data_IF_239683849523
#
_entry.id   IF_239683849523
#
_cell.length_a   1.000
_cell.length_b   1.000
_cell.length_c   1.000
_cell.angle_alpha   90.00
_cell.angle_beta   90.00
_cell.angle_gamma   90.00
#
_symmetry.space_group_name_H-M   'P 1'
#
loop_
_entity.id
_entity.type
_entity.pdbx_description
1 polymer ?
#
# COMPACT_ATOMS: atom_id res chain seq x y z
N UNK A 1 -21.68 -11.32 -27.90
CA UNK A 1 -20.92 -10.21 -28.11
C UNK A 1 -19.33 -9.39 -27.58
N UNK A 2 -18.76 -9.94 -28.34
CA UNK A 2 -17.30 -9.08 -28.00
C UNK A 2 -17.64 -7.92 -27.72
N UNK A 3 -17.06 -7.02 -26.32
CA UNK A 3 -17.23 -5.47 -26.06
C UNK A 3 -16.07 -4.92 -26.97
N UNK A 4 -16.48 -3.32 -27.56
CA UNK A 4 -15.62 -3.11 -28.15
C UNK A 4 -14.20 -2.79 -27.60
N UNK A 5 -13.99 -3.89 -26.50
CA UNK A 5 -12.50 -3.95 -25.79
C UNK A 5 -11.84 -4.85 -25.71
N UNK A 6 -11.72 -5.17 -26.63
CA UNK A 6 -11.17 -6.56 -27.13
C UNK A 6 -9.80 -6.09 -27.71
N UNK A 7 -8.69 -6.56 -27.93
CA UNK A 7 -7.18 -6.33 -28.38
C UNK A 7 -7.60 -6.79 -30.15
N UNK A 8 -6.66 -5.89 -30.73
CA UNK A 8 -6.98 -6.26 -32.42
C UNK A 8 -5.68 -6.66 -32.17
N UNK A 9 -5.77 -7.97 -33.23
CA UNK A 9 -4.34 -8.38 -33.38
C UNK A 9 -4.21 -9.16 -35.08
N UNK A 10 -3.49 -8.89 -35.57
CA UNK A 10 -2.57 -9.25 -37.01
C UNK A 10 -2.27 -10.87 -36.99
N UNK A 11 -2.44 -11.56 -38.07
CA UNK A 11 -1.32 -13.20 -37.63
C UNK A 11 0.23 -13.02 -37.35
N UNK A 12 1.23 -11.83 -37.88
CA UNK A 12 2.15 -11.85 -37.58
C UNK A 12 2.10 -11.29 -35.44
N UNK A 13 1.50 -10.84 -34.96
CA UNK A 13 1.20 -10.68 -33.67
C UNK A 13 1.15 -11.70 -32.31
N UNK A 14 1.28 -13.04 -33.06
CA UNK A 14 0.65 -14.06 -32.68
C UNK A 14 2.61 -14.41 -32.15
N UNK A 15 2.24 -15.18 -30.52
CA UNK A 15 3.37 -15.94 -30.04
C UNK A 15 4.55 -16.75 -31.30
N UNK A 16 3.23 -17.92 -31.68
CA UNK A 16 3.59 -19.01 -32.87
C UNK A 16 5.02 -18.57 -34.14
N UNK A 17 3.74 -17.70 -34.87
CA UNK A 17 4.49 -16.51 -36.25
C UNK A 17 5.76 -16.20 -34.99
N UNK A 18 5.98 -15.48 -34.35
CA UNK A 18 7.38 -14.87 -33.77
C UNK A 18 8.60 -15.85 -33.47
N UNK A 19 7.83 -16.91 -32.84
CA UNK A 19 8.49 -18.66 -32.60
C UNK A 19 9.49 -19.17 -34.23
N UNK A 20 8.39 -18.53 -34.99
CA UNK A 20 8.54 -19.41 -36.79
C UNK A 20 9.70 -18.82 -36.82
N UNK A 21 9.99 -17.16 -36.76
CA UNK A 21 11.05 -16.61 -36.91
C UNK A 21 11.71 -15.97 -36.47
N UNK A 22 12.20 -17.18 -35.23
CA UNK A 22 13.19 -17.10 -34.80
C UNK A 22 14.72 -16.57 -35.18
N UNK A 23 14.82 -17.37 -35.80
CA UNK A 23 16.10 -17.79 -37.18
C UNK A 23 16.45 -16.76 -38.34
N UNK A 24 15.39 -15.91 -38.32
CA UNK A 24 15.52 -14.84 -39.35
C UNK A 24 16.71 -13.82 -38.39
N UNK A 25 17.24 -13.24 -39.44
CA UNK A 25 18.30 -12.09 -39.41
C UNK A 25 17.31 -10.96 -38.62
N UNK A 26 18.87 -9.98 -37.63
CA UNK A 26 17.91 -9.12 -36.84
C UNK A 26 16.66 -9.25 -35.91
N UNK A 27 16.24 -10.41 -35.73
CA UNK A 27 15.37 -11.12 -35.26
C UNK A 27 14.93 -10.15 -33.63
N UNK A 28 16.01 -9.52 -33.32
CA UNK A 28 15.48 -8.35 -31.93
C UNK A 28 14.79 -6.84 -32.66
N UNK A 29 14.88 -6.67 -34.08
CA UNK A 29 13.99 -5.68 -34.66
C UNK A 29 12.98 -5.87 -35.15
N UNK A 30 12.50 -7.67 -35.69
CA UNK A 30 11.22 -7.87 -35.92
C UNK A 30 10.38 -7.90 -34.70
N UNK A 31 11.25 -8.34 -33.49
CA UNK A 31 10.41 -8.53 -32.23
C UNK A 31 9.88 -7.42 -31.74
N UNK A 32 10.63 -6.73 -31.76
CA UNK A 32 10.24 -4.98 -30.99
C UNK A 32 9.46 -4.38 -32.04
N UNK A 33 9.87 -4.09 -33.29
CA UNK A 33 8.57 -3.63 -34.57
C UNK A 33 7.44 -4.23 -34.28
N UNK A 34 7.41 -6.09 -34.30
CA UNK A 34 5.77 -6.52 -33.68
C UNK A 34 5.34 -5.84 -32.37
N UNK A 35 5.82 -5.97 -30.98
CA UNK A 35 5.67 -5.22 -29.85
C UNK A 35 5.08 -3.74 -29.94
N UNK A 36 5.74 -2.69 -30.81
CA UNK A 36 5.28 -1.36 -31.46
C UNK A 36 4.52 -1.61 -31.97
N UNK A 37 3.92 -2.44 -33.14
CA UNK A 37 3.06 -2.31 -34.06
C UNK A 37 1.85 -3.25 -33.11
N UNK A 38 1.47 -3.84 -32.26
CA UNK A 38 0.49 -4.20 -31.17
C UNK A 38 0.21 -2.82 -30.33
N UNK A 39 1.11 -2.49 -29.88
CA UNK A 39 0.75 -1.19 -29.09
C UNK A 39 0.28 0.05 -29.87
N UNK A 40 0.44 0.08 -31.07
CA UNK A 40 -0.19 1.12 -31.85
C UNK A 40 -1.45 0.87 -32.51
N UNK A 41 -1.59 -0.29 -32.90
CA UNK A 41 -2.69 -0.82 -33.58
C UNK A 41 -3.72 -1.08 -32.15
N UNK A 42 -3.42 -1.13 -30.91
CA UNK A 42 -4.54 -1.16 -30.04
C UNK A 42 -4.31 0.37 -28.90
N UNK A 43 -3.77 1.14 -29.14
CA UNK A 43 -3.82 2.56 -28.96
C UNK A 43 -5.04 3.21 -28.22
N UNK A 44 -5.76 3.40 -28.83
CA UNK A 44 -7.49 3.65 -28.45
C UNK A 44 -8.04 2.60 -26.65
N UNK A 45 -7.19 1.12 -27.01
CA UNK A 45 -8.02 0.67 -25.89
C UNK A 45 -6.83 0.37 -24.63
N UNK A 46 -5.94 0.43 -24.89
CA UNK A 46 -5.17 0.24 -24.26
C UNK A 46 -3.81 1.49 -23.49
N UNK A 47 -3.77 2.52 -24.25
CA UNK A 47 -3.13 3.27 -24.05
C UNK A 47 -3.47 4.24 -22.76
N UNK A 48 -2.37 4.46 -21.49
CA UNK A 48 -2.50 5.05 -20.08
C UNK A 48 -2.65 6.32 -20.63
N UNK A 49 -2.97 7.51 -19.65
CA UNK A 49 -2.89 8.99 -20.07
C UNK A 49 -1.64 8.99 -19.18
N UNK A 50 -1.33 10.70 -19.46
CA UNK A 50 -0.54 11.65 -18.73
C UNK A 50 -1.40 12.21 -18.00
N UNK A 51 -1.11 13.05 -16.66
CA UNK A 51 -1.56 13.30 -16.14
C UNK A 51 -1.82 15.00 -17.42
N UNK A 52 -0.95 15.54 -18.37
CA UNK A 52 -1.14 16.30 -19.19
C UNK A 52 -1.76 15.98 -20.70
N UNK A 53 -2.74 14.89 -20.60
CA UNK A 53 -3.68 14.30 -21.24
C UNK A 53 -2.62 13.19 -22.59
N UNK A 54 -1.70 13.70 -22.57
CA UNK A 54 -0.92 12.71 -23.64
C UNK A 54 -0.95 11.02 -23.05
N UNK A 55 -0.86 9.92 -24.54
CA UNK A 55 -1.17 8.48 -24.24
C UNK A 55 0.75 8.12 -24.31
N UNK A 56 0.23 7.47 -23.29
CA UNK A 56 1.72 6.20 -23.18
C UNK A 56 0.85 4.67 -23.93
N UNK A 57 1.94 4.23 -25.23
CA UNK A 57 2.15 3.13 -25.68
C UNK A 57 2.12 2.07 -24.44
N UNK A 58 1.39 1.23 -24.60
CA UNK A 58 1.62 -0.05 -24.35
C UNK A 58 2.91 -1.21 -23.94
N UNK A 59 3.36 -1.16 -25.37
CA UNK A 59 4.84 -1.32 -25.44
C UNK A 59 6.18 -0.54 -26.04
N UNK A 60 7.33 -0.66 -25.06
CA UNK A 60 8.53 -0.25 -25.67
C UNK A 60 9.30 -1.34 -26.38
N UNK A 61 10.75 -0.65 -26.92
CA UNK A 61 11.03 -2.01 -27.72
C UNK A 61 12.09 -2.31 -26.34
N UNK A 62 11.86 -3.70 -26.24
CA UNK A 62 12.40 -4.50 -25.18
C UNK A 62 13.50 -4.79 -25.24
N UNK A 63 14.37 -5.24 -26.68
CA UNK A 63 16.02 -5.59 -27.17
C UNK A 63 16.98 -3.89 -26.68
N UNK A 64 16.30 -2.83 -26.38
CA UNK A 64 16.97 -1.69 -26.00
C UNK A 64 17.58 -1.80 -24.97
N UNK A 65 16.57 -2.65 -23.76
CA UNK A 65 17.10 -2.36 -22.32
C UNK A 65 18.83 -3.67 -22.65
N UNK A 66 18.71 -4.29 -23.52
CA UNK A 66 20.52 -5.21 -23.70
C UNK A 66 21.34 -4.15 -24.20
N UNK A 67 22.50 -3.32 -23.65
CA UNK A 67 23.58 -2.51 -24.18
C UNK A 67 24.33 -3.11 -25.09
N UNK A 68 24.62 -4.44 -24.96
CA UNK A 68 25.14 -4.95 -26.26
C UNK A 68 24.90 -5.56 -27.65
N UNK A 69 24.60 -4.83 -28.83
CA UNK A 69 23.21 -5.28 -29.52
C UNK A 69 23.54 -6.40 -30.24
N UNK A 70 24.90 -6.94 -30.35
CA UNK A 70 25.33 -8.59 -30.96
C UNK A 70 24.48 -9.65 -29.72
N UNK A 71 24.15 -9.35 -28.77
CA UNK A 71 23.45 -9.94 -27.98
C UNK A 71 21.96 -9.76 -28.14
N UNK A 72 21.52 -8.77 -28.56
CA UNK A 72 20.14 -8.33 -28.43
C UNK A 72 19.13 -9.27 -29.43
N UNK A 73 19.36 -10.38 -30.58
CA UNK A 73 18.63 -11.63 -31.14
C UNK A 73 18.59 -12.70 -29.93
N UNK A 74 19.72 -12.77 -29.51
CA UNK A 74 19.72 -13.70 -28.36
C UNK A 74 18.67 -13.70 -27.29
N UNK A 75 18.92 -12.34 -26.66
CA UNK A 75 18.06 -12.48 -26.09
C UNK A 75 15.88 -12.12 -26.33
N UNK A 76 16.33 -11.80 -27.29
CA UNK A 76 14.72 -11.94 -28.04
C UNK A 76 14.51 -13.68 -28.33
N UNK A 77 15.31 -14.05 -28.78
CA UNK A 77 15.03 -15.51 -28.88
C UNK A 77 14.46 -16.16 -27.70
N UNK A 78 15.58 -15.83 -26.63
CA UNK A 78 15.14 -16.71 -25.29
C UNK A 78 13.72 -16.12 -24.68
N UNK A 79 13.02 -15.00 -24.88
CA UNK A 79 12.07 -14.31 -25.04
C UNK A 79 10.91 -14.97 -24.96
N UNK A 80 10.97 -15.39 -26.84
CA UNK A 80 9.97 -15.96 -27.55
C UNK A 80 9.85 -17.58 -27.02
N UNK A 81 10.98 -18.32 -27.18
CA UNK A 81 11.03 -19.56 -26.77
C UNK A 81 10.65 -19.68 -25.46
N UNK A 82 11.26 -19.21 -24.30
CA UNK A 82 10.09 -19.19 -23.00
C UNK A 82 8.90 -19.12 -23.29
N UNK A 83 8.27 -17.92 -23.73
CA UNK A 83 6.68 -17.71 -23.58
C UNK A 83 5.94 -18.87 -24.24
N UNK A 84 7.14 -19.22 -25.22
CA UNK A 84 5.97 -20.60 -26.44
C UNK A 84 5.91 -22.09 -25.20
N UNK A 85 6.64 -22.26 -23.97
CA UNK A 85 7.11 -23.30 -23.72
C UNK A 85 5.71 -23.42 -22.31
N UNK A 86 5.21 -22.17 -22.15
CA UNK A 86 4.38 -21.78 -20.97
C UNK A 86 2.89 -21.67 -21.49
N UNK A 87 1.68 -22.34 -21.17
CA UNK A 87 0.34 -22.14 -21.29
C UNK A 87 -0.20 -21.20 -20.57
N UNK A 88 -0.69 -20.40 -20.87
CA UNK A 88 -1.36 -19.28 -19.80
C UNK A 88 -2.75 -19.43 -19.90
N UNK A 89 -3.35 -20.65 -20.20
CA UNK A 89 -4.58 -20.80 -20.75
C UNK A 89 -5.11 -20.77 -19.30
N UNK A 90 -4.64 -21.26 -18.38
CA UNK A 90 -4.49 -21.29 -16.52
C UNK A 90 -4.26 -20.30 -15.78
N UNK A 91 -4.15 -19.23 -16.58
CA UNK A 91 -3.55 -17.81 -15.69
C UNK A 91 -5.12 -17.54 -15.63
N UNK A 92 -5.84 -16.98 -16.80
CA UNK A 92 -7.08 -17.06 -16.90
C UNK A 92 -8.72 -17.27 -16.12
N UNK A 93 -8.29 -18.52 -15.80
CA UNK A 93 -9.33 -19.49 -15.26
C UNK A 93 -8.74 -19.38 -13.69
N UNK A 94 -7.58 -18.75 -13.09
CA UNK A 94 -7.63 -18.34 -11.77
C UNK A 94 -7.62 -16.83 -11.91
N UNK A 95 -8.81 -16.76 -11.45
CA UNK A 95 -8.99 -15.25 -11.35
C UNK A 95 -8.67 -15.18 -9.68
N UNK A 96 -6.69 -14.73 -10.09
CA UNK A 96 -6.09 -14.49 -9.20
C UNK A 96 -5.01 -12.95 -9.40
N UNK A 97 -4.71 -12.59 -8.38
CA UNK A 97 -3.83 -11.62 -8.18
C UNK A 97 -2.00 -12.33 -8.64
N UNK A 98 -2.38 -12.91 -9.85
CA UNK A 98 -1.08 -13.28 -10.73
C UNK A 98 0.12 -12.28 -10.47
N UNK A 99 0.01 -11.36 -10.79
CA UNK A 99 1.07 -10.23 -10.69
C UNK A 99 1.49 -9.93 -9.00
N UNK A 100 0.55 -9.69 -8.13
CA UNK A 100 1.22 -9.74 -6.52
C UNK A 100 2.31 -11.09 -6.76
N UNK A 101 1.70 -12.16 -7.19
CA UNK A 101 2.07 -13.27 -6.75
C UNK A 101 3.97 -13.48 -7.62
N UNK A 102 3.71 -12.55 -8.90
CA UNK A 102 4.69 -13.04 -9.79
C UNK A 102 5.87 -11.62 -8.96
N UNK A 103 5.43 -10.38 -8.54
CA UNK A 103 6.16 -9.09 -8.29
C UNK A 103 6.31 -9.18 -6.46
N UNK A 104 6.13 -10.50 -5.35
CA UNK A 104 6.58 -10.94 -4.52
C UNK A 104 7.93 -12.05 -5.21
N UNK A 105 8.13 -12.72 -5.83
CA UNK A 105 9.16 -13.62 -6.61
C UNK A 105 10.30 -12.67 -7.20
N UNK A 106 9.75 -11.85 -8.14
CA UNK A 106 11.19 -10.44 -8.54
C UNK A 106 11.31 -9.92 -7.66
N UNK A 107 10.82 -9.25 -6.19
CA UNK A 107 10.98 -8.51 -5.23
C UNK A 107 12.01 -9.55 -4.39
N UNK A 108 11.58 -10.53 -4.43
CA UNK A 108 12.50 -11.84 -3.84
C UNK A 108 14.06 -11.57 -4.40
N UNK A 109 14.01 -12.26 -5.96
CA UNK A 109 15.02 -12.09 -6.69
C UNK A 109 16.06 -10.79 -6.58
N UNK A 110 15.12 -9.82 -6.46
CA UNK A 110 16.05 -8.21 -6.82
C UNK A 110 16.56 -7.85 -5.84
N UNK A 111 15.54 -7.97 -4.68
CA UNK A 111 16.21 -7.76 -3.16
C UNK A 111 17.52 -8.19 -2.80
N UNK A 112 17.78 -9.41 -3.08
CA UNK A 112 19.20 -9.94 -3.36
C UNK A 112 20.29 -9.09 -4.05
N UNK A 113 19.85 -8.55 -4.86
CA UNK A 113 20.71 -7.91 -6.21
C UNK A 113 21.17 -6.59 -6.03
N UNK A 114 19.85 -5.99 -5.50
CA UNK A 114 19.94 -4.46 -5.92
C UNK A 114 19.35 -3.22 -4.82
N UNK A 115 19.82 -3.54 -3.52
CA UNK A 115 19.59 -2.75 -2.50
C UNK A 115 18.60 -1.77 -2.07
N UNK A 116 17.42 -2.88 -2.35
CA UNK A 116 16.00 -2.51 -1.19
C UNK A 116 14.81 -1.55 -1.91
N UNK A 117 15.43 -0.59 -3.23
CA UNK A 117 14.42 0.41 -3.24
C UNK A 117 13.48 0.36 -3.55
N UNK A 118 12.83 -1.09 -4.64
CA UNK A 118 11.21 -1.43 -5.41
C UNK A 118 10.78 -1.82 -4.30
N UNK A 119 10.86 -2.44 -3.29
CA UNK A 119 10.08 -3.63 -2.32
C UNK A 119 9.12 -2.08 -1.27
N UNK A 120 9.25 -1.52 -1.00
CA UNK A 120 8.68 -0.40 -0.48
C UNK A 120 7.59 0.38 -1.03
N UNK A 121 6.96 -0.44 -2.35
CA UNK A 121 5.42 -0.20 -2.80
C UNK A 121 4.83 -1.43 -2.96
N UNK A 122 5.56 -2.22 -2.38
CA UNK A 122 4.43 -3.51 -2.51
C UNK A 122 3.69 -3.77 -1.38
N UNK A 123 2.07 -3.71 -1.95
CA UNK A 123 1.33 -4.64 -0.89
C UNK A 123 1.16 -5.79 -0.66
N UNK A 124 1.38 -5.93 1.06
CA UNK A 124 1.27 -7.74 0.95
C UNK A 124 -0.10 -8.05 0.54
N UNK A 125 -0.21 -9.49 -0.03
CA UNK A 125 -1.61 -10.01 0.00
C UNK A 125 -2.48 -10.02 0.91
N UNK A 126 -1.98 -10.35 2.73
CA UNK A 126 -2.58 -10.32 3.55
C UNK A 126 -3.67 -8.93 3.91
N UNK A 127 -2.62 -7.76 3.55
CA UNK A 127 -2.82 -6.54 3.46
C UNK A 127 -4.14 -6.27 2.67
N UNK A 128 -3.92 -5.96 1.46
CA UNK A 128 -4.85 -6.29 0.60
C UNK A 128 -6.14 -6.67 0.52
N UNK A 129 -6.26 -8.31 1.26
CA UNK A 129 -7.41 -9.06 1.38
C UNK A 129 -8.28 -8.14 2.69
N UNK A 130 -7.40 -7.86 4.00
CA UNK A 130 -8.06 -7.52 4.83
C UNK A 130 -9.01 -6.36 4.35
N UNK A 131 -8.37 -5.17 3.90
CA UNK A 131 -8.52 -4.14 3.48
C UNK A 131 -10.28 -4.75 2.37
N UNK A 132 -10.06 -4.95 1.21
CA UNK A 132 -10.81 -5.54 0.64
C UNK A 132 -12.01 -6.22 1.28
N UNK A 133 -12.49 -6.83 2.39
CA UNK A 133 -13.21 -7.90 2.82
C UNK A 133 -14.04 -7.15 4.10
N UNK A 134 -12.75 -6.09 4.41
CA UNK A 134 -13.43 -4.80 5.60
C UNK A 134 -14.76 -4.07 4.78
N UNK A 135 -13.84 -3.67 3.51
CA UNK A 135 -14.25 -2.33 3.23
C UNK A 135 -16.00 -3.01 2.18
N UNK A 136 -15.79 -4.20 1.79
CA UNK A 136 -16.91 -5.13 1.06
C UNK A 136 -16.97 -6.21 1.94
N UNK A 137 -17.87 -6.75 2.59
CA UNK A 137 -18.44 -7.60 3.49
C UNK A 137 -19.11 -8.85 2.76
N UNK A 138 -19.08 -9.99 3.19
CA UNK A 138 -19.63 -10.87 2.43
C UNK A 138 -21.01 -10.54 2.30
N UNK A 139 -21.94 -10.09 2.67
CA UNK A 139 -22.98 -9.72 3.11
C UNK A 139 -23.85 -8.50 1.77
N UNK A 140 -22.77 -7.57 1.01
CA UNK A 140 -22.79 -6.91 0.77
C UNK A 140 -22.47 -7.46 -1.06
N UNK A 141 -21.31 -8.56 -1.24
CA UNK A 141 -21.26 -9.06 -2.46
C UNK A 141 -22.04 -9.24 -3.44
N UNK A 142 -22.28 -9.00 -4.15
CA UNK A 142 -23.18 -9.06 -5.45
C UNK A 142 -24.36 -8.72 -5.52
N UNK A 143 -24.91 -7.76 -3.92
CA UNK A 143 -25.39 -6.51 -3.93
C UNK A 143 -24.67 -5.27 -4.44
N UNK A 144 -24.00 -4.56 -4.44
CA UNK A 144 -23.00 -3.77 -4.92
C UNK A 144 -22.88 -3.52 -6.20
N UNK A 145 -22.96 -2.75 -7.29
CA UNK A 145 -22.94 -2.70 -8.18
C UNK A 145 -22.45 -0.46 -8.74
N UNK A 146 -22.31 -0.81 -9.94
CA UNK A 146 -21.95 0.39 -10.74
C UNK A 146 -21.56 1.33 -9.58
N UNK A 147 -20.12 1.39 -8.96
CA UNK A 147 -19.30 2.28 -8.16
C UNK A 147 -17.75 2.28 -8.64
N UNK A 148 -17.33 3.88 -8.34
CA UNK A 148 -16.41 3.77 -8.82
C UNK A 148 -15.19 3.33 -7.37
N UNK A 149 -14.18 2.65 -8.23
CA UNK A 149 -13.26 2.66 -7.10
C UNK A 149 -11.92 3.51 -7.18
N UNK A 150 -10.64 3.96 -6.42
CA UNK A 150 -10.38 4.72 -6.87
C UNK A 150 -8.34 4.41 -5.74
N UNK A 151 -7.36 4.51 -6.20
CA UNK A 151 -6.08 4.30 -6.05
C UNK A 151 -5.35 5.70 -6.20
N UNK A 152 -4.90 6.97 -5.43
CA UNK A 152 -4.03 7.77 -5.56
C UNK A 152 -3.07 7.41 -5.50
N UNK A 153 -2.39 6.45 -4.97
CA UNK A 153 -1.02 6.12 -5.37
C UNK A 153 -0.78 4.22 -5.80
N UNK A 154 -1.57 4.18 -7.07
CA UNK A 154 -2.16 2.83 -6.99
C UNK A 154 -0.95 1.36 -6.92
N UNK A 155 0.42 1.98 -7.57
CA UNK A 155 1.23 1.29 -7.51
C UNK A 155 0.85 -0.01 -8.80
N UNK A 156 1.06 -1.20 -8.77
CA UNK A 156 0.53 -2.51 -9.98
C UNK A 156 -0.89 -2.50 -9.25
N UNK A 157 -1.70 -2.20 -8.57
CA UNK A 157 -3.28 -1.59 -8.18
C UNK A 157 -3.61 -3.47 -7.14
N UNK A 158 -2.82 -3.72 -6.76
CA UNK A 158 -2.78 -5.04 -6.04
C UNK A 158 -4.13 -4.68 -4.63
N UNK A 159 -4.11 -3.51 -4.30
CA UNK A 159 -5.01 -3.11 -3.31
C UNK A 159 -6.51 -3.30 -4.59
N UNK A 160 -6.75 -2.23 -5.16
CA UNK A 160 -8.03 -2.45 -6.13
C UNK A 160 -8.21 -3.87 -6.76
N UNK A 161 -7.16 -4.43 -7.16
CA UNK A 161 -8.01 -5.96 -7.89
C UNK A 161 -8.57 -6.73 -6.59
N UNK A 162 -8.14 -6.76 -5.29
CA UNK A 162 -8.92 -7.49 -4.11
C UNK A 162 -9.86 -6.68 -3.44
N UNK A 163 -10.20 -5.39 -4.27
CA UNK A 163 -11.74 -4.67 -3.81
C UNK A 163 -12.44 -4.74 -5.13
N UNK A 164 -11.90 -4.87 -6.23
CA UNK A 164 -12.90 -5.41 -7.28
C UNK A 164 -13.88 -6.45 -7.30
N UNK A 165 -12.18 -7.81 -7.36
CA UNK A 165 -12.77 -9.51 -7.00
C UNK A 165 -13.97 -9.06 -5.80
N UNK A 166 -14.00 -8.74 -4.80
CA UNK A 166 -15.22 -9.12 -3.66
C UNK A 166 -16.11 -8.16 -4.19
N UNK A 167 -15.88 -7.23 -4.82
CA UNK A 167 -17.44 -6.16 -5.76
C UNK A 167 -18.00 -7.46 -7.03
N UNK A 168 -16.89 -7.54 -7.69
CA UNK A 168 -17.17 -8.13 -8.81
C UNK A 168 -16.94 -7.22 -9.99
N UNK A 169 -16.01 -7.77 -11.09
CA UNK A 169 -15.05 -6.85 -12.18
C UNK A 169 -15.96 -6.38 -13.09
N UNK A 170 -17.07 -6.68 -13.26
CA UNK A 170 -17.62 -6.01 -14.33
C UNK A 170 -19.36 -5.17 -13.49
N UNK A 171 -18.91 -5.17 -12.36
CA UNK A 171 -20.34 -4.24 -11.31
C UNK A 171 -19.29 -2.82 -10.90
N UNK A 172 -18.04 -2.64 -11.20
CA UNK A 172 -17.36 -1.50 -10.36
C UNK A 172 -16.12 -1.06 -11.77
N UNK A 173 -15.77 0.27 -11.89
CA UNK A 173 -14.98 0.92 -12.60
C UNK A 173 -13.70 0.99 -11.72
N UNK A 174 -12.51 0.96 -12.08
CA UNK A 174 -11.12 1.36 -11.54
C UNK A 174 -10.46 2.72 -12.16
N UNK A 175 -10.25 3.43 -11.08
CA UNK A 175 -9.54 5.08 -11.50
C UNK A 175 -8.24 4.80 -10.45
N UNK A 176 -7.36 4.82 -11.07
CA UNK A 176 -5.83 5.66 -10.48
C UNK A 176 -5.20 6.23 -10.91
N UNK A 177 -4.08 6.98 -10.31
CA UNK A 177 -3.38 7.82 -10.78
C UNK A 177 -1.88 7.35 -9.69
N UNK A 178 -0.86 7.33 -10.79
CA UNK A 178 1.27 7.38 -10.26
C UNK A 178 1.74 7.75 -11.15
N UNK A 179 2.45 8.42 -9.85
CA UNK A 179 3.98 9.02 -10.96
C UNK A 179 4.79 8.10 -11.76
N UNK A 180 4.58 6.65 -11.39
CA UNK A 180 5.59 5.52 -12.22
C UNK A 180 4.74 5.10 -13.19
N UNK A 181 5.56 5.23 -14.46
CA UNK A 181 5.33 4.80 -15.50
C UNK A 181 5.39 2.76 -15.73
N UNK A 182 6.63 2.23 -14.82
CA UNK A 182 6.36 0.96 -14.60
C UNK A 182 4.92 0.54 -13.80
N UNK A 183 5.15 1.06 -13.03
CA UNK A 183 3.55 0.85 -12.18
C UNK A 183 2.64 1.21 -12.82
N UNK A 184 2.12 1.89 -13.69
CA UNK A 184 1.09 2.19 -14.24
C UNK A 184 1.28 0.78 -16.06
N UNK A 185 1.86 0.54 -16.19
CA UNK A 185 2.41 -0.16 -16.79
C UNK A 185 2.18 -1.41 -16.57
N UNK A 186 2.57 -2.07 -15.26
CA UNK A 186 1.89 -3.61 -14.09
C UNK A 186 0.34 -3.37 -14.17
N UNK A 187 -0.14 -2.21 -13.47
CA UNK A 187 -1.45 -2.25 -13.44
C UNK A 187 -2.47 -2.15 -14.45
N UNK A 188 -1.73 -1.89 -16.05
CA UNK A 188 -2.49 -1.94 -17.31
C UNK A 188 -2.73 -3.40 -17.50
N UNK A 189 -1.44 -4.21 -16.78
CA UNK A 189 -1.41 -5.27 -17.36
C UNK A 189 -3.03 -6.33 -16.02
N UNK A 190 -2.55 -6.04 -15.38
CA UNK A 190 -3.18 -6.25 -14.23
C UNK A 190 -5.01 -5.91 -14.40
N UNK A 191 -5.12 -5.01 -15.16
CA UNK A 191 -6.84 -4.78 -15.48
C UNK A 191 -7.03 -5.68 -16.61
N UNK A 192 -6.58 -6.16 -17.51
CA UNK A 192 -6.36 -6.87 -18.85
C UNK A 192 -6.50 -8.69 -18.29
N UNK A 193 -5.79 -8.84 -17.43
CA UNK A 193 -6.46 -10.19 -17.02
C UNK A 193 -7.15 -10.59 -16.27
N UNK A 194 -7.68 -9.53 -15.06
CA UNK A 194 -8.98 -9.49 -14.31
C UNK A 194 -9.97 -8.69 -14.80
N UNK A 195 -10.31 -9.00 -16.75
CA UNK A 195 -11.61 -8.34 -17.01
C UNK A 195 -11.69 -6.98 -16.67
N UNK A 196 -11.26 -6.29 -16.55
CA UNK A 196 -11.44 -4.86 -15.81
C UNK A 196 -10.92 -3.59 -17.22
N UNK A 197 -10.85 -4.28 -18.18
CA UNK A 197 -9.99 -3.48 -19.88
C UNK A 197 -10.56 -2.48 -20.02
N UNK A 198 -12.13 -2.24 -19.27
CA UNK A 198 -13.25 -0.96 -19.21
C UNK A 198 -12.36 0.23 -18.41
N UNK A 199 -11.53 -0.07 -17.46
CA UNK A 199 -11.32 0.88 -16.54
C UNK A 199 -9.68 1.44 -17.00
N UNK A 200 -8.96 1.08 -18.50
CA UNK A 200 -8.01 1.20 -18.91
C UNK A 200 -7.83 3.08 -19.08
N UNK A 201 -9.05 3.00 -19.43
CA UNK A 201 -8.95 5.14 -19.61
C UNK A 201 -8.96 5.59 -18.46
N UNK A 202 -9.24 5.06 -17.31
CA UNK A 202 -9.34 5.66 -15.83
C UNK A 202 -7.96 5.58 -15.41
N UNK A 203 -6.41 4.95 -16.17
CA UNK A 203 -5.12 4.86 -15.44
C UNK A 203 -4.47 6.18 -16.12
N UNK A 204 -4.10 6.87 -14.64
CA UNK A 204 -3.48 7.96 -15.01
C UNK A 204 -2.18 7.98 -14.80
N UNK A 205 -1.03 8.30 -15.22
CA UNK A 205 0.61 8.49 -14.82
C UNK A 205 0.79 9.92 -14.56
N UNK A 206 0.98 10.51 -13.07
CA UNK A 206 0.90 11.68 -12.70
C UNK A 206 0.96 11.60 -11.71
N UNK A 207 1.58 12.80 -11.00
CA UNK A 207 1.34 13.32 -9.56
C UNK A 207 0.14 13.71 -8.77
N UNK A 208 0.30 12.47 -8.23
CA UNK A 208 -2.20 13.09 -7.73
C UNK A 208 -2.03 14.54 -7.02
N UNK A 209 -0.52 14.33 -6.03
CA UNK A 209 -0.57 15.18 -4.90
C UNK A 209 -0.39 16.81 -5.48
N UNK A 210 0.00 17.02 -6.45
CA UNK A 210 0.48 18.53 -7.44
C UNK A 210 -0.67 18.17 -8.20
N UNK A 211 -1.16 17.57 -8.82
CA UNK A 211 -1.76 17.62 -10.13
C UNK A 211 -2.85 16.40 -10.43
N UNK A 212 -3.83 16.44 -9.14
CA UNK A 212 -4.97 15.60 -9.58
C UNK A 212 -6.14 15.85 -10.72
N UNK A 213 -5.85 14.47 -11.66
CA UNK A 213 -5.93 14.33 -12.97
C UNK A 213 -8.21 13.99 -12.38
N UNK A 214 -8.38 13.50 -11.70
CA UNK A 214 -9.75 12.97 -12.05
C UNK A 214 -10.52 13.91 -10.90
N UNK A 215 -11.46 14.44 -12.01
CA UNK A 215 -12.36 15.34 -12.07
C UNK A 215 -13.43 15.80 -12.67
N UNK A 216 -14.49 15.91 -11.68
CA UNK A 216 -16.10 16.54 -12.42
C UNK A 216 -15.74 17.73 -12.70
N UNK A 217 -15.94 18.62 -13.90
CA UNK A 217 -15.93 19.68 -14.08
C UNK A 217 -14.68 20.40 -13.19
N UNK A 218 -14.90 21.41 -11.96
CA UNK A 218 -13.49 22.32 -11.49
C UNK A 218 -12.89 21.44 -10.18
N UNK A 219 -14.20 20.27 -10.11
CA UNK A 219 -13.98 19.83 -8.23
C UNK A 219 -13.83 18.29 -8.55
N UNK A 220 -12.75 17.67 -7.51
CA UNK A 220 -12.25 16.46 -7.32
C UNK A 220 -13.31 15.93 -7.52
N UNK A 221 -13.01 14.49 -8.70
CA UNK A 221 -14.15 13.64 -8.55
C UNK A 221 -14.38 12.52 -7.47
N UNK A 222 -15.12 12.26 -6.88
CA UNK A 222 -15.60 11.48 -5.46
C UNK A 222 -16.11 10.44 -6.19
N UNK A 223 -15.52 9.22 -5.13
CA UNK A 223 -15.58 7.68 -5.26
C UNK A 223 -15.87 6.57 -4.66
N UNK A 224 -17.19 6.07 -4.59
CA UNK A 224 -17.41 5.05 -3.60
C UNK A 224 -16.62 4.17 -2.62
N UNK A 225 -15.63 3.55 -2.96
CA UNK A 225 -14.66 2.73 -2.64
C UNK A 225 -12.91 3.65 -2.90
N UNK A 226 -12.28 3.54 -1.97
CA UNK A 226 -10.59 4.33 -1.85
C UNK A 226 -9.98 3.42 -1.06
N UNK A 227 -9.09 3.01 -1.78
CA UNK A 227 -8.16 2.05 -0.87
C UNK A 227 -6.66 2.34 -1.35
N UNK A 228 -5.38 2.78 -0.38
CA UNK A 228 -4.36 3.45 -0.69
C UNK A 228 -3.67 2.50 0.06
N UNK A 229 -1.92 2.13 -0.30
CA UNK A 229 -0.89 2.34 0.74
C UNK A 229 -0.07 3.65 -0.21
N UNK A 230 0.13 4.80 0.67
CA UNK A 230 1.24 5.70 -0.42
C UNK A 230 2.20 5.91 0.37
N UNK A 231 3.00 6.31 -0.34
CA UNK A 231 4.10 6.50 0.34
C UNK A 231 4.33 7.35 1.79
N UNK A 232 4.88 7.04 2.63
CA UNK A 232 5.09 7.76 3.95
C UNK A 232 6.33 9.20 3.96
N UNK A 233 6.96 8.73 3.58
CA UNK A 233 8.15 9.73 3.43
C UNK A 233 8.79 9.57 2.07
N UNK A 234 8.42 11.04 1.42
CA UNK A 234 9.12 11.38 0.18
C UNK A 234 9.38 12.71 0.36
N UNK A 235 10.94 13.51 0.01
CA UNK A 235 10.80 15.11 -0.62
C UNK A 235 9.69 15.55 -1.55
N UNK A 236 9.18 16.34 -1.37
CA UNK A 236 8.17 17.19 -2.01
C UNK A 236 8.92 18.66 -1.98
N UNK A 237 9.60 19.00 -1.38
CA UNK A 237 10.22 20.27 -1.08
C UNK A 237 10.37 21.49 -2.75
N UNK A 238 9.94 20.65 -3.30
CA UNK A 238 10.19 21.57 -4.90
C UNK A 238 9.05 22.07 -5.38
N UNK A 239 7.65 21.36 -4.92
CA UNK A 239 6.18 21.63 -5.62
C UNK A 239 5.71 22.26 -3.84
N UNK A 240 6.12 22.39 -2.37
CA UNK A 240 5.17 22.16 -1.84
C UNK A 240 4.80 23.35 -1.75
N UNK A 241 5.04 24.62 -2.10
CA UNK A 241 4.91 25.85 -1.96
C UNK A 241 3.38 25.89 -2.82
N UNK A 242 3.51 25.59 -3.97
CA UNK A 242 2.49 25.16 -4.97
C UNK A 242 1.04 24.24 -4.28
N UNK A 243 1.45 23.58 -3.32
CA UNK A 243 0.15 23.48 -2.44
C UNK A 243 -0.26 23.75 -2.14
N UNK A 244 -0.38 25.05 -1.38
CA UNK A 244 -0.62 26.04 -0.50
C UNK A 244 -1.25 26.94 -1.01
N UNK A 245 -2.40 26.42 -2.26
CA UNK A 245 -2.96 27.39 -2.95
C UNK A 245 -4.17 27.93 -2.30
N UNK A 246 -5.48 29.14 -2.56
CA UNK A 246 -6.92 28.56 -2.24
C UNK A 246 -7.71 27.64 -2.68
N UNK A 247 -7.21 27.26 -3.79
CA UNK A 247 -7.59 25.85 -4.32
C UNK A 247 -7.93 25.19 -3.37
N UNK A 248 -6.27 24.31 -2.95
CA UNK A 248 -6.00 23.17 -1.96
C UNK A 248 -6.71 22.95 -0.84
N UNK A 249 -6.95 24.60 -0.37
CA UNK A 249 -7.43 24.84 1.29
C UNK A 249 -8.20 23.75 2.07
N UNK A 250 -9.30 23.55 1.26
CA UNK A 250 -10.44 22.50 1.50
C UNK A 250 -9.59 21.22 1.33
N UNK A 251 -8.93 20.95 0.70
CA UNK A 251 -8.53 19.31 -0.05
C UNK A 251 -7.28 19.04 1.22
N UNK A 252 -7.06 20.18 1.73
CA UNK A 252 -5.47 20.20 2.88
C UNK A 252 -6.00 20.69 3.76
N UNK A 253 -7.28 20.60 4.72
CA UNK A 253 -7.13 21.12 5.72
C UNK A 253 -6.98 21.00 6.69
N UNK A 254 -6.15 20.08 7.21
CA UNK A 254 -4.95 19.52 8.09
C UNK A 254 -4.20 20.53 8.02
N UNK A 255 -3.90 20.83 7.26
CA UNK A 255 -2.52 21.64 6.76
C UNK A 255 -1.41 21.04 5.67
N UNK A 256 -0.33 21.45 5.27
CA UNK A 256 0.58 20.63 4.83
C UNK A 256 1.78 21.00 5.59
N UNK A 257 2.60 19.58 5.44
CA UNK A 257 4.28 19.19 6.08
C UNK A 257 4.97 20.68 5.62
N UNK A 258 5.56 20.57 6.57
CA UNK A 258 6.93 22.02 6.86
C UNK A 258 8.01 21.29 5.62
N UNK A 259 9.04 22.14 5.12
CA UNK A 259 10.14 21.73 4.96
C UNK A 259 10.99 21.32 5.84
N UNK A 260 11.51 20.18 5.69
CA UNK A 260 12.97 19.83 6.47
C UNK A 260 13.86 19.79 6.08
N UNK A 261 14.34 21.59 6.14
CA UNK A 261 15.96 21.91 5.63
C UNK A 261 17.03 20.90 5.01
N UNK A 262 16.80 19.72 6.75
CA UNK A 262 18.25 19.18 6.95
C UNK A 262 17.71 17.45 6.53
N UNK A 263 16.78 17.21 6.26
CA UNK A 263 16.13 16.17 6.03
C UNK A 263 14.46 16.37 5.38
N UNK A 264 14.76 16.71 3.96
CA UNK A 264 13.74 17.00 3.50
C UNK A 264 13.17 15.44 2.68
N UNK A 265 14.35 14.06 2.31
CA UNK A 265 13.94 12.77 2.37
C UNK A 265 12.69 11.83 3.82
N UNK A 266 12.55 12.92 4.46
CA UNK A 266 11.59 13.05 5.25
C UNK A 266 10.43 13.42 5.72
N UNK A 267 10.00 14.19 4.80
CA UNK A 267 8.74 14.81 4.72
C UNK A 267 7.53 13.99 4.76
N UNK A 268 6.65 14.31 5.54
CA UNK A 268 5.74 13.10 5.60
C UNK A 268 4.51 13.25 4.54
N UNK A 269 4.58 12.85 3.79
CA UNK A 269 3.90 13.10 2.34
C UNK A 269 2.49 12.21 2.37
N UNK A 270 2.51 11.33 3.26
CA UNK A 270 1.19 10.63 3.25
C UNK A 270 0.38 11.18 3.60
N UNK A 271 0.38 12.47 4.72
CA UNK A 271 -0.46 13.05 5.41
C UNK A 271 -1.62 14.02 4.27
N UNK A 272 -0.60 14.52 2.83
CA UNK A 272 -1.41 14.81 1.89
C UNK A 272 -2.26 13.76 1.11
N UNK A 273 -1.65 12.88 1.04
CA UNK A 273 -2.49 11.46 0.36
C UNK A 273 -3.75 11.22 1.00
N UNK A 274 -3.80 11.18 2.27
CA UNK A 274 -4.90 10.75 3.36
C UNK A 274 -5.55 12.25 2.78
N UNK A 275 -5.54 13.32 3.13
CA UNK A 275 -6.66 14.15 2.89
C UNK A 275 -6.75 14.59 1.60
N UNK A 276 -6.19 14.51 0.88
CA UNK A 276 -6.84 13.93 -0.77
C UNK A 276 -7.86 12.48 -0.90
N UNK A 277 -7.49 11.71 0.14
CA UNK A 277 -8.80 10.44 -0.01
C UNK A 277 -9.52 11.08 0.50
N UNK A 278 -9.85 11.52 1.78
CA UNK A 278 -11.16 12.07 2.44
C UNK A 278 -11.98 13.46 1.80
N UNK A 279 -11.02 14.15 0.84
CA UNK A 279 -11.73 14.97 0.04
C UNK A 279 -12.02 14.45 -1.64
N UNK A 280 -11.78 13.35 -1.42
CA UNK A 280 -12.39 12.68 -2.80
C UNK A 280 -13.29 11.33 -2.59
N UNK A 281 -13.69 11.32 -1.17
CA UNK A 281 -14.97 10.49 -0.92
C UNK A 281 -16.11 10.90 -1.21
N UNK A 282 -17.00 10.30 -1.58
CA UNK A 282 -18.95 10.19 -2.09
C UNK A 282 -19.35 10.34 -0.63
N UNK A 283 -19.87 11.11 -0.28
CA UNK A 283 -20.96 11.12 0.63
C UNK A 283 -21.59 9.61 0.94
N UNK A 284 -21.21 8.49 2.22
CA UNK A 284 -21.61 7.33 2.46
C UNK A 284 -20.61 6.09 1.29
N UNK A 285 -19.69 6.98 0.89
CA UNK A 285 -18.23 6.02 0.59
C UNK A 285 -17.11 5.60 1.76
N UNK A 286 -16.56 4.57 1.44
CA UNK A 286 -15.49 4.16 2.00
C UNK A 286 -14.30 4.15 1.83
N UNK A 287 -13.32 3.90 2.81
CA UNK A 287 -12.21 3.74 2.12
C UNK A 287 -11.23 3.14 3.17
N UNK A 288 -9.99 2.58 2.79
CA UNK A 288 -9.05 1.77 3.57
C UNK A 288 -7.54 2.22 2.95
N UNK A 289 -6.77 2.94 4.31
CA UNK A 289 -5.23 3.24 4.42
C UNK A 289 -4.83 2.76 5.01
N UNK A 290 -3.48 2.47 4.11
CA UNK A 290 -1.91 2.08 5.26
C UNK A 290 -1.65 3.13 5.74
N UNK A 291 -1.42 3.44 7.16
CA UNK A 291 -0.85 4.35 7.83
C UNK A 291 0.34 4.01 8.44
N UNK A 292 1.37 4.75 8.98
CA UNK A 292 2.56 4.77 10.05
C UNK A 292 1.67 4.57 10.80
N UNK A 293 1.76 3.54 12.40
CA UNK A 293 1.81 3.24 13.20
C UNK A 293 1.64 4.45 14.24
N UNK A 294 2.75 5.72 14.10
CA UNK A 294 2.30 6.93 14.54
C UNK A 294 1.59 7.70 14.14
N UNK A 295 0.77 7.77 13.41
CA UNK A 295 0.05 8.16 12.79
C UNK A 295 -1.25 8.08 14.12
N UNK A 296 -1.79 6.97 14.56
CA UNK A 296 -2.97 6.78 15.43
C UNK A 296 -2.33 7.09 16.91
N UNK A 297 -1.48 7.61 17.36
CA UNK A 297 -1.12 8.41 18.28
C UNK A 297 -0.51 9.29 18.62
N UNK A 298 -0.32 10.24 18.05
CA UNK A 298 0.24 11.37 17.58
C UNK A 298 -0.33 12.33 18.14
N UNK A 299 0.37 13.61 19.25
CA UNK A 299 -0.66 14.26 20.36
C UNK A 299 -1.01 15.39 19.78
N UNK A 300 -0.05 16.02 18.32
CA UNK A 300 -0.34 17.21 17.98
C UNK A 300 0.32 17.28 16.45
N UNK A 301 -0.23 18.10 15.77
CA UNK A 301 0.12 18.13 14.30
C UNK A 301 -1.03 18.04 12.91
N UNK A 302 -0.73 17.37 11.74
CA UNK A 302 -1.10 17.13 10.88
C UNK A 302 -2.35 15.88 11.45
N UNK A 303 -1.48 15.09 11.95
CA UNK A 303 -2.21 13.61 11.77
C UNK A 303 -3.01 14.23 13.35
N UNK A 304 -2.95 14.48 14.18
CA UNK A 304 -4.16 14.77 15.05
C UNK A 304 -5.12 15.72 14.36
N UNK A 305 -5.15 16.77 13.86
CA UNK A 305 -5.94 17.02 12.69
C UNK A 305 -6.84 16.04 12.01
N UNK A 306 -6.18 15.37 11.27
CA UNK A 306 -6.87 14.49 10.42
C UNK A 306 -7.56 13.51 11.60
N UNK A 307 -7.30 13.33 12.08
CA UNK A 307 -7.97 11.86 13.01
C UNK A 307 -9.16 12.87 14.09
N UNK A 308 -9.24 14.33 14.46
CA UNK A 308 -10.01 15.16 15.26
C UNK A 308 -11.12 15.25 13.82
N UNK A 309 -11.00 15.55 12.68
CA UNK A 309 -11.44 15.71 11.41
C UNK A 309 -12.68 14.68 11.18
N UNK A 310 -11.78 13.28 10.88
CA UNK A 310 -12.71 11.99 11.14
C UNK A 310 -13.81 11.65 11.92
N UNK A 311 -13.16 11.62 13.43
CA UNK A 311 -13.76 11.31 14.73
C UNK A 311 -14.96 12.37 14.85
N UNK A 312 -14.80 13.82 14.19
CA UNK A 312 -15.73 14.79 14.33
C UNK A 312 -17.22 14.65 13.71
N UNK A 313 -16.51 14.21 12.36
CA UNK A 313 -17.65 14.34 11.18
C UNK A 313 -18.17 12.83 11.28
N UNK A 314 -17.77 11.90 11.99
CA UNK A 314 -18.49 11.04 12.53
C UNK A 314 -18.08 10.08 11.34
N UNK A 315 -17.30 9.72 10.48
CA UNK A 315 -16.37 9.02 9.36
C UNK A 315 -15.10 7.91 9.74
N UNK A 316 -15.09 8.00 11.35
CA UNK A 316 -14.00 6.41 11.49
C UNK A 316 -14.89 5.49 11.86
N UNK A 317 -14.61 4.61 10.59
CA UNK A 317 -15.16 3.19 11.21
C UNK A 317 -14.40 2.31 11.95
N UNK A 318 -13.06 2.42 12.02
CA UNK A 318 -11.88 1.67 12.67
C UNK A 318 -10.51 1.72 12.29
N UNK A 319 -9.44 1.00 13.40
CA UNK A 319 -8.40 0.54 13.00
C UNK A 319 -7.85 -0.34 12.90
N UNK A 320 -6.75 -1.28 12.49
CA UNK A 320 -6.18 -2.22 12.67
C UNK A 320 -4.92 -2.25 12.70
N UNK A 321 -3.85 -2.12 13.37
CA UNK A 321 -2.44 -2.18 13.95
C UNK A 321 -2.34 -3.61 13.46
N UNK A 322 -1.60 -3.85 12.79
CA UNK A 322 -0.79 -4.79 11.77
C UNK A 322 0.38 -5.34 12.66
N UNK A 323 0.95 -6.23 12.52
CA UNK A 323 2.40 -6.91 13.02
C UNK A 323 3.38 -6.14 12.38
N UNK A 324 4.52 -6.22 13.39
CA UNK A 324 5.59 -5.79 12.80
C UNK A 324 6.43 -6.81 11.56
N UNK A 325 6.95 -6.05 10.52
CA UNK A 325 7.63 -6.26 9.24
C UNK A 325 6.61 -7.00 8.32
N UNK A 326 5.64 -6.59 8.45
CA UNK A 326 4.39 -7.30 7.56
C UNK A 326 4.55 -6.96 6.05
N UNK A 327 5.45 -5.85 6.26
CA UNK A 327 5.96 -4.96 4.93
C UNK A 327 7.10 -5.60 4.92
N UNK A 328 8.19 -6.77 4.38
CA UNK A 328 9.51 -7.18 4.50
C UNK A 328 10.72 -6.38 4.35
N UNK A 329 10.36 -5.11 3.94
CA UNK A 329 11.55 -4.21 3.32
C UNK A 329 11.44 -2.89 4.00
N UNK A 330 10.29 -2.43 5.39
CA UNK A 330 10.19 -1.49 5.76
C UNK A 330 10.14 -1.47 6.86
N UNK A 331 11.16 -1.33 7.88
CA UNK A 331 11.11 -1.28 9.38
C UNK A 331 10.37 -0.37 10.51
N UNK A 332 9.39 -0.22 9.08
CA UNK A 332 8.17 1.13 9.78
C UNK A 332 7.01 -0.12 10.12
N UNK A 333 6.34 0.27 11.91
CA UNK A 333 4.90 -0.58 12.19
C UNK A 333 3.92 -0.13 11.08
N UNK A 334 3.00 -0.64 10.92
CA UNK A 334 1.73 0.15 10.12
C UNK A 334 0.37 -0.27 10.57
N UNK A 335 -0.76 0.90 10.19
CA UNK A 335 -1.60 0.37 10.55
C UNK A 335 -2.69 0.31 9.78
N UNK A 336 -3.43 -0.10 9.16
CA UNK A 336 -4.94 0.08 8.33
C UNK A 336 -5.95 1.13 9.02
N UNK A 337 -5.81 2.24 8.43
CA UNK A 337 -7.13 3.43 8.42
C UNK A 337 -8.17 3.04 7.60
N UNK A 338 -9.62 2.75 8.54
CA UNK A 338 -11.00 2.29 7.82
C UNK A 338 -11.82 4.09 7.85
N UNK A 339 -12.22 4.49 6.78
CA UNK A 339 -12.67 5.46 6.90
C UNK A 339 -13.92 4.97 6.27
N UNK A 340 -15.60 5.34 6.75
CA UNK A 340 -17.02 5.48 6.26
C UNK A 340 -17.60 6.67 6.32
N UNK A 341 -17.71 7.58 5.72
CA UNK A 341 -18.78 8.52 5.56
C UNK A 341 -19.81 8.49 6.09
N UNK A 342 -20.56 7.22 6.38
CA UNK A 342 -21.71 7.47 6.58
C UNK A 342 -21.63 6.33 7.86
N UNK A 343 -20.37 6.05 9.03
CA UNK A 343 -20.34 5.35 10.17
C UNK A 343 -21.55 6.10 10.82
N UNK A 344 -22.56 5.67 11.74
CA UNK A 344 -23.12 5.99 12.41
C UNK A 344 -23.10 4.88 14.34
N UNK A 345 -22.18 4.25 13.66
CA UNK A 345 -22.45 3.33 15.18
C UNK A 345 -20.82 3.14 15.95
N UNK A 346 -20.03 2.68 16.55
CA UNK A 346 -19.35 2.28 17.18
C UNK A 346 -17.86 2.44 16.18
N UNK A 347 -16.92 2.73 16.98
CA UNK A 347 -15.31 2.57 16.18
C UNK A 347 -14.70 1.34 16.46
N UNK A 348 -14.22 0.62 15.76
CA UNK A 348 -13.41 -1.09 16.07
C UNK A 348 -12.45 -0.69 16.04
N UNK A 349 -11.56 -0.77 17.12
CA UNK A 349 -9.99 -0.48 17.16
C UNK A 349 -9.73 -2.23 17.58
N UNK A 350 -8.48 -2.73 16.24
CA UNK A 350 -8.30 -4.22 16.37
C UNK A 350 -6.19 -4.30 16.80
N UNK A 351 -5.96 -4.82 17.52
CA UNK A 351 -4.23 -4.83 17.79
C UNK A 351 -3.86 -6.23 17.49
N UNK A 352 -3.71 -6.53 16.13
CA UNK A 352 -2.90 -7.51 15.44
C UNK A 352 -1.56 -7.85 15.62
N UNK A 353 -0.64 -6.85 16.67
CA UNK A 353 0.73 -6.49 16.31
C UNK A 353 1.42 -8.07 17.12
N UNK A 354 0.83 -8.81 17.56
CA UNK A 354 1.44 -10.02 18.24
C UNK A 354 0.99 -11.21 17.15
N UNK A 355 -0.02 -11.02 15.93
CA UNK A 355 -0.34 -11.91 15.19
C UNK A 355 0.74 -11.92 14.07
N UNK A 356 1.18 -13.22 13.47
CA UNK A 356 1.63 -13.98 12.75
C UNK A 356 3.08 -14.39 13.04
N UNK A 357 3.93 -15.68 11.77
CA UNK A 357 4.51 -15.97 12.08
C UNK A 357 5.59 -15.29 11.07
N UNK A 358 6.81 -15.20 12.06
CA UNK A 358 8.04 -14.48 11.63
C UNK A 358 8.82 -15.49 11.28
N UNK A 359 9.17 -14.84 9.68
CA UNK A 359 10.14 -15.56 8.31
C UNK A 359 11.12 -15.30 7.91
N UNK A 360 12.45 -15.83 7.63
CA UNK A 360 13.37 -15.13 7.03
C UNK A 360 13.41 -14.93 5.52
N UNK A 361 13.20 -14.07 5.48
CA UNK A 361 13.34 -13.92 3.40
C UNK A 361 14.70 -13.31 3.15
N UNK A 362 15.85 -13.87 2.84
CA UNK A 362 17.00 -13.37 2.50
C UNK A 362 17.83 -12.56 3.88
N UNK A 363 17.80 -11.37 3.87
CA UNK A 363 18.88 -11.14 4.53
C UNK A 363 17.65 -10.01 6.13
N UNK A 364 16.53 -10.19 5.26
CA UNK A 364 15.05 -9.45 5.96
C UNK A 364 14.63 -10.03 6.80
N UNK A 365 13.42 -10.25 7.81
CA UNK A 365 12.55 -10.69 8.68
C UNK A 365 11.05 -10.29 8.07
N UNK A 366 10.21 -10.88 7.93
CA UNK A 366 9.17 -10.83 7.52
C UNK A 366 7.72 -11.37 8.25
N UNK A 367 6.87 -10.89 8.45
CA UNK A 367 5.73 -11.56 9.03
C UNK A 367 4.77 -11.77 8.50
N UNK A 368 4.12 -13.38 8.48
CA UNK A 368 3.19 -13.69 7.83
C UNK A 368 2.15 -14.32 8.27
N UNK A 369 0.99 -13.95 7.88
CA UNK A 369 -0.17 -14.07 8.47
C UNK A 369 -0.98 -15.48 7.80
N UNK A 370 -1.33 -16.27 9.26
CA UNK A 370 -2.41 -17.29 8.23
C UNK A 370 -3.43 -17.22 7.37
N UNK A 371 -4.34 -17.32 7.22
CA UNK A 371 -5.60 -17.31 6.64
C UNK A 371 -6.32 -17.17 7.78
N UNK A 372 -6.50 -18.45 8.98
CA UNK A 372 -7.43 -18.35 10.19
C UNK A 372 -7.07 -16.75 10.71
N UNK A 373 -5.86 -16.25 10.57
CA UNK A 373 -5.53 -15.00 11.88
C UNK A 373 -5.86 -13.93 10.72
N UNK A 374 -5.65 -13.81 9.34
CA UNK A 374 -6.61 -12.69 8.39
C UNK A 374 -8.31 -12.96 8.88
N UNK A 375 -8.51 -13.87 8.65
CA UNK A 375 -10.42 -13.74 8.93
C UNK A 375 -10.63 -13.61 10.01
N UNK A 376 -9.81 -14.12 11.25
CA UNK A 376 -10.20 -13.43 12.99
C UNK A 376 -10.07 -12.02 12.56
N UNK A 377 -9.00 -11.28 11.87
CA UNK A 377 -9.34 -9.57 11.68
C UNK A 377 -10.65 -9.06 11.64
N UNK A 378 -10.53 -9.80 9.85
CA UNK A 378 -11.82 -9.39 9.41
C UNK A 378 -13.15 -9.67 9.83
N UNK A 379 -13.08 -10.82 10.89
CA UNK A 379 -14.93 -11.03 11.01
C UNK A 379 -14.91 -10.60 12.53
N UNK A 380 -14.03 -9.79 13.17
CA UNK A 380 -14.28 -9.20 14.48
C UNK A 380 -14.41 -7.82 14.12
N UNK A 381 -13.23 -7.24 13.11
CA UNK A 381 -14.04 -5.98 12.10
C UNK A 381 -15.65 -5.65 12.47
N UNK A 382 -15.72 -6.43 11.05
CA UNK A 382 -16.92 -6.64 10.60
C UNK A 382 -18.41 -6.88 11.73
N UNK A 383 -18.19 -7.65 12.14
CA UNK A 383 -18.94 -7.98 13.67
C UNK A 383 -19.43 -6.53 14.97
N UNK A 384 -18.22 -5.56 14.51
CA UNK A 384 -17.74 -4.90 15.69
C UNK A 384 -17.75 -5.23 17.32
N UNK A 385 -16.74 -6.65 17.29
CA UNK A 385 -17.02 -7.39 18.55
C UNK A 385 -15.42 -6.96 18.95
N UNK A 386 -16.22 -6.80 20.40
CA UNK A 386 -14.77 -6.99 21.59
C UNK A 386 -14.26 -7.89 22.07
N UNK A 387 -13.31 -7.95 21.78
CA UNK A 387 -12.03 -9.46 22.40
C UNK A 387 -11.36 -8.81 22.84
N UNK A 388 -11.14 -9.56 24.22
CA UNK A 388 -10.09 -9.46 25.16
C UNK A 388 -8.16 -9.43 24.46
N UNK A 389 -7.84 -7.90 25.14
CA UNK A 389 -5.91 -7.81 24.33
C UNK A 389 -6.20 -7.89 22.82
N UNK A 390 -7.25 -7.65 21.77
CA UNK A 390 -7.21 -7.83 20.56
C UNK A 390 -8.11 -7.20 19.84
N UNK A 391 -9.06 -7.16 20.44
CA UNK A 391 -10.63 -5.35 19.73
C UNK A 391 -10.77 -4.91 20.22
N UNK A 392 -11.73 -3.82 20.39
CA UNK A 392 -12.25 -3.24 21.26
C UNK A 392 -13.33 -2.23 20.35
N UNK A 393 -14.70 -2.49 20.58
CA UNK A 393 -15.74 -1.43 19.90
C UNK A 393 -16.09 -0.12 20.79
N UNK A 394 -15.55 0.90 20.38
CA UNK A 394 -15.50 2.15 21.84
C UNK A 394 -16.43 3.59 20.40
N UNK A 395 -16.74 4.26 21.42
CA UNK A 395 -17.90 5.51 20.95
C UNK A 395 -16.66 6.38 20.29
N UNK A 396 -17.29 7.42 19.75
CA UNK A 396 -16.77 8.80 19.46
C UNK A 396 -16.35 9.73 20.53
N UNK A 397 -17.19 9.27 21.76
CA UNK A 397 -17.03 10.43 22.82
C UNK A 397 -15.70 9.68 23.46
N UNK A 398 -15.63 7.97 23.78
CA UNK A 398 -14.88 7.69 24.64
C UNK A 398 -13.40 8.10 23.75
N UNK A 399 -12.98 8.18 21.97
CA UNK A 399 -12.26 8.71 21.11
C UNK A 399 -11.33 10.17 21.53
N UNK A 400 -12.54 10.76 21.59
CA UNK A 400 -12.35 11.99 21.78
C UNK A 400 -11.88 12.52 23.77
N UNK A 401 -12.60 11.73 24.43
CA UNK A 401 -11.84 11.65 26.07
C UNK A 401 -10.20 11.54 25.91
N UNK A 402 -9.92 10.28 25.59
CA UNK A 402 -8.37 10.07 25.50
C UNK A 402 -7.75 10.83 24.07
N UNK A 403 -8.04 11.90 24.03
CA UNK A 403 -7.50 12.44 22.99
C UNK A 403 -7.11 12.44 21.53
N UNK A 404 -8.51 11.59 21.01
CA UNK A 404 -7.93 11.38 19.88
C UNK A 404 -7.18 10.08 19.44
N UNK A 405 -6.73 9.54 20.29
CA UNK A 405 -5.64 8.09 19.92
C UNK A 405 -6.66 6.85 19.36
N UNK A 406 -5.90 6.51 19.00
CA UNK A 406 -6.85 5.56 17.67
C UNK A 406 -5.76 4.06 18.94
N UNK A 407 -5.58 4.18 18.83
CA UNK A 407 -4.29 2.78 20.20
C UNK A 407 -4.93 1.42 20.61
N UNK A 408 -5.55 0.79 20.36
CA UNK A 408 -6.48 0.03 20.65
C UNK A 408 -6.04 -0.48 22.23
N UNK A 409 -5.05 -0.54 22.49
CA UNK A 409 -4.52 -1.00 24.34
C UNK A 409 -4.56 0.29 24.82
N UNK A 410 -5.06 1.50 24.45
CA UNK A 410 -5.90 2.52 25.14
C UNK A 410 -6.82 2.13 25.76
N UNK A 411 -7.76 1.56 25.58
CA UNK A 411 -8.89 0.77 25.82
C UNK A 411 -8.92 -0.32 26.41
N UNK A 412 -8.45 -1.39 26.15
CA UNK A 412 -8.60 -2.39 26.68
C UNK A 412 -8.44 -2.42 28.46
N UNK A 413 -9.04 -3.29 28.80
CA UNK A 413 -9.18 -2.92 30.69
C UNK A 413 -7.69 -3.51 30.74
N UNK A 414 -7.93 -2.46 31.94
CA UNK A 414 -6.54 -3.26 32.79
C UNK A 414 -6.25 -3.89 34.06
N UNK A 415 -5.99 -5.20 33.67
CA UNK A 415 -6.15 -6.05 34.60
C UNK A 415 -5.27 -5.93 35.50
N UNK A 416 -5.70 -5.52 36.60
CA UNK A 416 -4.98 -5.62 38.29
C UNK A 416 -4.52 -6.91 38.41
N UNK A 417 -4.04 -8.02 38.18
CA UNK A 417 -3.42 -9.01 38.80
C UNK A 417 -2.90 -8.47 40.12
N UNK A 418 -3.70 -9.26 41.02
CA UNK A 418 -3.76 -9.33 42.48
C UNK A 418 -2.55 -10.06 42.45
N UNK A 419 -1.43 -10.18 43.27
CA UNK A 419 -0.12 -10.89 43.26
C UNK A 419 -0.81 -11.41 44.88
N UNK A 420 -1.05 -12.06 45.10
CA UNK A 420 -1.50 -12.58 46.22
C UNK A 420 -0.20 -13.05 47.10
N UNK A 421 0.43 -12.02 47.47
CA UNK A 421 2.08 -12.47 48.05
C UNK A 421 1.71 -11.37 49.23
N UNK A 422 2.36 -12.55 50.73
CA UNK A 422 2.52 -12.37 51.78
C UNK A 422 3.44 -10.90 51.83
N UNK A 423 3.11 -10.01 53.19
CA UNK A 423 3.89 -8.73 53.36
C UNK A 423 5.59 -9.21 53.44
N UNK A 424 6.05 -10.12 54.25
CA UNK A 424 7.42 -11.09 54.15
C UNK A 424 7.66 -11.34 52.78
N UNK A 425 6.85 -11.86 51.84
CA UNK A 425 7.09 -12.69 50.51
C UNK A 425 7.31 -11.05 49.48
N UNK A 426 6.57 -9.77 50.21
CA UNK A 426 6.49 -8.43 49.30
C UNK A 426 8.35 -7.73 49.39
N UNK A 427 8.49 -8.22 50.80
CA UNK A 427 9.31 -7.30 51.55
C UNK A 427 10.89 -7.95 50.69
N UNK A 428 10.97 -9.41 50.61
CA UNK A 428 11.89 -9.47 50.28
C UNK A 428 12.20 -9.37 48.56
N UNK A 429 11.04 -9.75 47.82
CA UNK A 429 10.87 -9.06 46.79
C UNK A 429 11.40 -7.77 46.27
N UNK A 430 11.11 -6.64 46.88
CA UNK A 430 11.60 -5.15 47.13
C UNK A 430 12.94 -4.95 47.32
N UNK A 431 13.40 -5.78 48.71
CA UNK A 431 14.91 -6.02 48.53
C UNK A 431 15.85 -6.66 47.20
N UNK A 432 15.14 -7.65 46.88
CA UNK A 432 15.84 -8.74 45.72
C UNK A 432 15.71 -7.55 44.36
N UNK A 433 14.78 -6.13 44.14
CA UNK A 433 14.77 -5.42 43.29
C UNK A 433 15.76 -4.19 43.64
N UNK A 434 15.67 -4.09 45.07
CA UNK A 434 16.38 -2.70 45.55
C UNK A 434 18.01 -3.18 45.23
N UNK A 435 18.26 -4.15 45.10
CA UNK A 435 19.77 -4.43 45.46
C UNK A 435 20.04 -5.05 43.81
N UNK A 436 18.82 -5.38 42.59
CA UNK A 436 19.27 -5.03 41.55
C UNK A 436 19.56 -3.65 41.06
N UNK A 437 18.56 -3.14 41.06
CA UNK A 437 18.89 -1.45 40.73
C UNK A 437 20.62 -1.17 41.15
N UNK A 438 20.47 -1.42 42.34
CA UNK A 438 21.65 -0.39 42.69
C UNK A 438 23.15 -1.01 42.38
N UNK A 439 22.71 -2.52 41.95
CA UNK A 439 23.68 -3.36 40.73
C UNK A 439 24.17 -2.75 39.81
N UNK A 440 23.02 -2.52 38.92
CA UNK A 440 22.57 -1.70 37.53
C UNK A 440 22.93 -0.06 37.94
N UNK A 441 22.85 0.56 38.56
CA UNK A 441 23.49 1.97 38.87
C UNK A 441 25.04 1.71 38.68
N UNK A 442 25.65 0.79 39.86
CA UNK A 442 27.11 0.58 40.16
C UNK A 442 27.87 0.49 38.55
N UNK A 443 27.30 -0.67 37.59
CA UNK A 443 27.47 -0.64 36.55
C UNK A 443 27.20 -0.02 35.51
N UNK A 444 26.76 0.87 35.16
CA UNK A 444 26.54 2.35 35.05
C UNK A 444 27.41 3.18 35.03
N UNK A 445 27.50 3.51 36.33
CA UNK A 445 28.94 4.37 36.44
C UNK A 445 29.86 4.08 35.83
N UNK A 446 30.32 2.27 36.31
CA UNK A 446 31.84 2.31 35.74
C UNK A 446 32.08 2.17 34.18
N UNK A 447 30.66 1.64 33.31
CA UNK A 447 30.42 1.59 32.33
C UNK A 447 30.86 3.11 31.63
N UNK A 448 30.29 4.77 32.11
CA UNK A 448 30.19 5.93 32.24
C UNK A 448 31.55 6.43 31.93
N UNK A 449 32.60 5.52 33.46
CA UNK A 449 33.93 6.38 33.75
C UNK A 449 34.76 5.15 32.76
N UNK A 450 34.40 3.91 31.93
CA UNK A 450 35.27 3.89 31.14
C UNK A 450 35.18 4.39 29.74
N UNK A 451 34.43 4.85 29.20
CA UNK A 451 34.11 5.68 28.44
C UNK A 451 34.53 7.03 28.14
N UNK A 452 34.41 7.52 29.33
CA UNK A 452 34.85 8.90 29.77
C UNK A 452 36.74 8.81 29.44
N UNK A 453 37.18 7.47 29.94
CA UNK A 453 38.41 7.31 29.88
C UNK A 453 38.78 6.86 28.16
N UNK A 454 38.27 6.06 27.86
CA UNK A 454 38.53 5.66 25.97
C UNK A 454 38.25 6.76 25.60
N UNK A 455 37.10 7.99 25.71
CA UNK A 455 37.33 9.45 25.07
C UNK A 455 38.34 10.30 25.24
N UNK A 456 39.18 10.09 26.42
CA UNK A 456 40.13 11.39 26.58
C UNK A 456 41.25 10.69 26.41
N UNK A 457 41.20 9.26 25.92
CA UNK A 457 42.57 8.87 25.02
C UNK A 457 43.01 8.73 23.58
N UNK A 458 41.81 8.89 23.07
CA UNK A 458 41.27 9.62 21.40
C UNK A 458 41.96 11.24 20.93
N UNK A 459 43.30 10.90 20.59
CA UNK A 459 43.94 11.31 20.16
C UNK A 459 43.88 11.84 18.19
N UNK A 460 43.46 12.56 18.34
CA UNK A 460 43.50 13.08 16.36
C UNK A 460 44.85 13.76 15.67
N UNK A 461 45.23 12.48 14.63
CA UNK A 461 46.69 12.59 14.43
C UNK A 461 46.20 13.42 12.74
#
# INVERSE_FOLDING_TARGET
QMGGDTARLKPQHFISYLFSQQNAPDFAKLFDDTLIDIAITNNDVFAVKTDGGAKVVLFDRVSQYIADDSKRDAFCRAIINKLVEFSFERIFTQKFDFYATIFEYLIKDYNSNSGGKYAEYFTPHAVARIMAEILVPKEQRGIVRNVACYDPSAGSGTLLMNVAHAIGENRCSIYTQDISQKSSNLLRLNLILNNLVHSIPNVIQGNTVQHPYHKDGKELKRFDYIVSNPPFKLDFSDFRDELDSKENKERFFAGIPKIKAKAKDKMEIYQLFLQHIIASLKPGGKAAVVVPTGFITAQSGIDKKIREHLVKNKMLAGVVSMPSNIFATTGTNVSILFIDASNDGDVVLVDASNLGEKVKDGKNQKTVLTPAEEQQIIDVFNAKETVEDFSVAVSYSDIEAKNYSLSAGQYFDVKIEYVDITPEQFAEKMQVFTSNLDSLFNQSRELGAEIKKQLAGLKYE
#
